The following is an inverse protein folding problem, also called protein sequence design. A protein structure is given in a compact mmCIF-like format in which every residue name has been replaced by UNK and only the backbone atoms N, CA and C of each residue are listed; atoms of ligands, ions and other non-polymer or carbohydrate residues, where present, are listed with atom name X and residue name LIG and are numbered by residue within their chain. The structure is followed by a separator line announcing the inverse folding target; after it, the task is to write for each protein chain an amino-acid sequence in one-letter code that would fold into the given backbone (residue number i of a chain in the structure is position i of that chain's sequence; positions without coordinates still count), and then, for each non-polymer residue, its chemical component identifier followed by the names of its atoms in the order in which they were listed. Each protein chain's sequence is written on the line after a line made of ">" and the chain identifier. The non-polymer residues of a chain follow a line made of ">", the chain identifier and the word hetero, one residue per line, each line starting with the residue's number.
data_IF_516534474158
#
_entry.id   IF_516534474158
#
_cell.length_a   1.000
_cell.length_b   1.000
_cell.length_c   1.000
_cell.angle_alpha   90.00
_cell.angle_beta   90.00
_cell.angle_gamma   90.00
#
_symmetry.space_group_name_H-M   'P 1'
#
loop_
_entity.id
_entity.type
_entity.pdbx_description
1 polymer ?
#
# COMPACT_ATOMS: atom_id res chain seq x y z
N UNK A 1 18.95 -16.77 -17.84
CA UNK A 1 17.34 -16.50 -17.68
C UNK A 1 17.31 -15.52 -16.82
N UNK A 2 16.97 -14.64 -16.76
CA UNK A 2 16.66 -13.27 -15.55
C UNK A 2 14.95 -13.78 -15.01
N UNK A 3 14.34 -14.11 -13.93
CA UNK A 3 12.90 -14.14 -13.77
C UNK A 3 13.46 -12.84 -12.82
N UNK A 4 11.47 -12.15 -14.14
CA UNK A 4 10.72 -10.36 -13.50
C UNK A 4 9.41 -10.95 -13.06
N UNK A 5 9.36 -10.49 -12.28
CA UNK A 5 7.90 -10.51 -11.23
C UNK A 5 7.16 -9.08 -11.79
N UNK A 6 5.97 -9.25 -12.05
CA UNK A 6 5.05 -8.43 -11.97
C UNK A 6 3.53 -8.35 -11.12
N UNK A 7 3.67 -7.04 -10.54
CA UNK A 7 2.33 -7.11 -9.58
C UNK A 7 1.87 -5.93 -10.30
N UNK A 8 0.21 -6.27 -9.66
CA UNK A 8 -1.28 -5.86 -9.87
C UNK A 8 -1.94 -5.56 -8.41
N UNK A 9 -2.07 -4.46 -7.81
CA UNK A 9 -3.15 -4.53 -6.94
C UNK A 9 -4.55 -4.00 -7.08
N UNK A 10 -5.66 -4.20 -6.90
CA UNK A 10 -7.26 -3.44 -6.87
C UNK A 10 -7.37 -3.10 -5.84
N UNK A 11 -8.24 -2.08 -5.64
CA UNK A 11 -8.48 -0.54 -4.57
C UNK A 11 -9.15 -1.54 -3.77
N UNK A 12 -9.96 -2.60 -3.84
CA UNK A 12 -10.60 -3.40 -2.91
C UNK A 12 -9.52 -4.34 -1.91
N UNK A 13 -8.49 -5.03 -2.87
CA UNK A 13 -7.18 -5.34 -2.47
C UNK A 13 -6.48 -4.51 -2.09
N UNK A 14 -5.97 -3.50 -1.94
CA UNK A 14 -5.40 -2.07 -0.83
C UNK A 14 -6.17 -2.04 0.05
N UNK A 15 -6.98 -2.08 0.28
CA UNK A 15 -7.96 -1.42 1.70
C UNK A 15 -7.54 -2.89 1.84
N UNK A 16 -7.92 -4.46 2.00
CA UNK A 16 -7.88 -5.51 2.49
C UNK A 16 -6.34 -5.69 3.42
N UNK A 17 -5.58 -5.23 2.24
CA UNK A 17 -4.04 -5.52 2.71
C UNK A 17 -3.13 -4.20 3.36
N UNK A 18 -3.45 -3.17 3.21
CA UNK A 18 -3.17 -1.51 3.08
C UNK A 18 -2.45 -1.34 4.66
N UNK A 19 -4.14 -1.59 5.03
CA UNK A 19 -2.94 -1.76 7.06
C UNK A 19 -2.41 -2.39 7.53
N UNK A 20 -1.97 -4.02 7.05
CA UNK A 20 -0.86 -4.49 7.14
C UNK A 20 0.34 -4.05 7.11
N UNK A 21 0.40 -3.15 5.76
CA UNK A 21 1.75 -2.67 5.41
C UNK A 21 1.80 -1.60 5.72
N UNK A 22 0.97 -0.76 6.08
CA UNK A 22 1.36 0.15 7.30
C UNK A 22 2.05 0.20 8.95
N UNK A 23 1.18 -1.29 9.13
CA UNK A 23 1.76 -1.89 10.51
C UNK A 23 3.12 -2.54 10.48
N UNK A 24 3.09 -3.14 9.42
CA UNK A 24 4.75 -3.38 9.10
C UNK A 24 5.82 -2.60 9.13
N UNK A 25 5.64 -1.41 7.72
CA UNK A 25 6.89 -0.29 7.78
C UNK A 25 7.11 0.60 8.78
N UNK A 26 5.72 0.55 10.13
CA UNK A 26 6.06 1.76 11.13
C UNK A 26 6.82 0.68 11.80
N UNK A 27 6.15 -0.46 12.11
CA UNK A 27 7.04 -1.66 13.05
C UNK A 27 9.19 -1.41 12.40
N UNK A 28 9.22 -1.42 11.42
CA UNK A 28 10.95 -1.27 10.45
C UNK A 28 11.16 0.12 10.80
N UNK A 29 10.12 1.40 11.37
CA UNK A 29 10.55 2.74 11.01
C UNK A 29 10.76 3.47 9.54
N UNK A 30 9.82 2.43 8.53
CA UNK A 30 10.25 2.96 7.25
C UNK A 30 8.74 4.26 6.77
N UNK A 31 9.12 5.29 7.84
CA UNK A 31 7.80 6.24 7.94
C UNK A 31 7.24 6.55 6.22
N UNK A 32 8.44 6.68 5.10
CA UNK A 32 7.83 6.71 3.82
C UNK A 32 7.13 6.24 3.10
N UNK A 33 7.47 4.83 3.49
CA UNK A 33 6.96 3.60 2.82
C UNK A 33 5.16 3.41 3.38
N UNK A 34 5.17 3.74 4.68
CA UNK A 34 3.87 3.93 5.39
C UNK A 34 2.77 4.84 4.88
N UNK A 35 3.70 6.30 4.93
CA UNK A 35 2.98 6.93 4.26
C UNK A 35 2.01 7.36 2.87
N UNK A 36 3.02 6.26 2.47
CA UNK A 36 2.80 6.38 0.23
C UNK A 36 1.80 5.29 0.20
N UNK A 37 1.12 4.64 1.48
CA UNK A 37 0.07 3.64 1.55
C UNK A 37 -0.93 4.68 1.84
N UNK A 38 -0.73 5.28 2.90
CA UNK A 38 -1.96 5.89 4.16
C UNK A 38 -2.29 7.28 2.83
N UNK A 39 -1.52 7.38 1.82
CA UNK A 39 -2.20 8.75 0.89
C UNK A 39 -3.47 7.89 0.13
N UNK A 40 -3.00 6.53 -0.24
CA UNK A 40 -3.31 5.72 -1.45
C UNK A 40 -4.81 5.32 -1.08
N UNK A 41 -4.88 4.96 0.59
CA UNK A 41 -5.56 4.68 1.45
C UNK A 41 -7.11 5.91 1.20
N UNK A 42 -6.20 6.95 1.88
CA UNK A 42 -7.23 7.86 1.77
C UNK A 42 -7.88 9.02 0.42
N UNK A 43 -7.31 8.38 -0.54
CA UNK A 43 -7.58 8.81 -1.96
C UNK A 43 -9.02 7.69 -2.06
N UNK A 44 -8.53 6.28 -1.78
CA UNK A 44 -9.96 5.29 -2.39
C UNK A 44 -10.93 6.12 -1.44
N UNK A 45 -10.90 6.36 -0.04
CA UNK A 45 -11.93 6.68 1.35
C UNK A 45 -12.90 7.63 0.78
N UNK A 46 -11.91 8.90 0.26
CA UNK A 46 -12.22 10.64 -0.60
C UNK A 46 -13.16 10.29 -1.09
N UNK A 47 -13.22 8.44 -2.16
CA UNK A 47 -13.56 9.23 -3.54
C UNK A 47 -13.23 9.23 -5.38
N UNK A 48 -11.94 9.64 -4.33
CA UNK A 48 -10.77 10.67 -5.15
C UNK A 48 -10.38 9.46 -6.80
N UNK A 49 -11.29 9.33 -7.62
CA UNK A 49 -10.90 8.88 -8.77
C UNK A 49 -10.40 7.15 -8.71
#
# INVERSE_FOLDING_TARGET
>A
MHKISFQQITKEGLQLLGGTIEAMAEAEGLFAHRNAVSIRLKEIENGIK
#
